data_IF_695071219951
#
_entry.id   IF_695071219951
#
_cell.length_a   1.000
_cell.length_b   1.000
_cell.length_c   1.000
_cell.angle_alpha   90.00
_cell.angle_beta   90.00
_cell.angle_gamma   90.00
#
_symmetry.space_group_name_H-M   'P 1'
#
loop_
_entity.id
_entity.type
_entity.pdbx_description
1 polymer ?
#
# COMPACT_ATOMS: atom_id res chain seq x y z
N UNK A 1 43.27 15.90 19.80
CA UNK A 1 43.51 16.20 17.94
C UNK A 1 42.05 16.31 17.82
N UNK A 2 42.25 16.82 16.98
CA UNK A 2 40.60 17.12 15.78
C UNK A 2 40.24 15.88 15.50
N UNK A 3 40.54 14.84 14.75
CA UNK A 3 40.11 13.98 14.01
C UNK A 3 40.42 12.42 15.44
N UNK A 4 39.50 11.98 15.37
CA UNK A 4 39.57 10.45 16.30
C UNK A 4 39.84 9.54 14.96
N UNK A 5 40.92 8.87 14.87
CA UNK A 5 41.67 7.41 14.23
C UNK A 5 40.19 6.58 14.37
N UNK A 6 39.74 6.08 15.29
CA UNK A 6 38.47 4.96 15.72
C UNK A 6 37.36 5.33 15.21
N UNK A 7 37.76 7.10 15.27
CA UNK A 7 35.69 7.52 15.03
C UNK A 7 35.18 6.87 13.36
N UNK A 8 34.48 5.70 13.40
CA UNK A 8 33.77 5.28 11.86
C UNK A 8 33.18 6.32 11.23
N UNK A 9 32.67 7.53 11.86
CA UNK A 9 31.87 8.32 11.09
C UNK A 9 33.06 9.35 10.63
N UNK A 10 34.08 9.45 10.53
CA UNK A 10 34.98 10.17 10.06
C UNK A 10 35.41 9.97 8.58
N UNK A 11 34.36 9.23 8.07
CA UNK A 11 35.03 8.91 6.79
C UNK A 11 35.96 8.42 5.84
N UNK A 12 37.42 8.79 6.52
CA UNK A 12 38.67 8.21 6.57
C UNK A 12 38.67 6.82 6.73
N UNK A 13 39.45 6.06 5.71
CA UNK A 13 39.55 4.38 6.08
C UNK A 13 41.15 4.03 6.11
N UNK A 14 42.07 5.10 6.29
CA UNK A 14 43.22 5.12 6.64
C UNK A 14 43.85 6.12 7.34
N UNK A 15 44.10 5.02 8.57
CA UNK A 15 45.07 5.87 9.70
C UNK A 15 45.95 6.80 9.29
N UNK A 16 47.15 6.95 8.58
CA UNK A 16 48.05 7.46 7.61
C UNK A 16 47.77 8.56 7.27
N UNK A 17 46.01 8.69 6.14
CA UNK A 17 45.96 9.64 6.36
C UNK A 17 45.41 10.54 7.34
N UNK A 18 44.52 10.28 8.44
CA UNK A 18 44.20 11.03 9.10
C UNK A 18 45.12 11.49 10.32
N UNK A 19 45.82 10.83 10.17
CA UNK A 19 47.38 11.17 11.32
C UNK A 19 47.85 12.61 10.41
N UNK A 20 48.43 12.52 8.84
CA UNK A 20 48.37 13.52 8.23
C UNK A 20 47.43 14.59 8.16
N UNK A 21 46.37 14.48 8.04
CA UNK A 21 45.61 15.57 8.24
C UNK A 21 45.14 16.27 9.32
N UNK A 22 45.51 15.20 10.71
CA UNK A 22 45.75 16.09 12.18
C UNK A 22 46.88 17.05 12.18
N UNK A 23 48.04 16.41 11.57
CA UNK A 23 49.15 17.22 11.76
C UNK A 23 49.04 18.73 11.13
N UNK A 24 48.21 18.91 9.67
CA UNK A 24 48.03 19.77 8.74
C UNK A 24 47.13 20.35 9.59
N UNK A 25 46.07 20.07 10.47
CA UNK A 25 45.36 20.92 11.14
C UNK A 25 45.91 21.66 12.76
N UNK A 26 46.92 20.45 12.96
CA UNK A 26 47.44 21.35 14.32
C UNK A 26 48.82 21.99 14.35
N UNK A 27 48.85 22.37 12.71
CA UNK A 27 49.71 23.75 12.37
C UNK A 27 49.78 24.82 12.95
N UNK A 28 47.94 25.09 13.33
CA UNK A 28 47.79 26.61 13.57
C UNK A 28 46.46 26.24 14.86
N UNK A 29 46.76 27.26 15.68
CA UNK A 29 45.25 26.75 16.51
C UNK A 29 43.98 26.73 16.39
N UNK A 30 43.77 27.89 15.13
CA UNK A 30 42.21 27.74 14.34
C UNK A 30 41.90 26.31 13.44
N UNK A 31 42.73 25.52 13.32
CA UNK A 31 42.64 24.54 12.51
C UNK A 31 42.01 23.68 13.66
N UNK A 32 42.25 22.95 14.65
CA UNK A 32 41.33 22.28 15.54
C UNK A 32 40.17 23.42 16.04
N UNK A 33 40.28 24.19 16.46
CA UNK A 33 38.72 25.55 17.05
C UNK A 33 38.46 24.83 15.70
N UNK A 34 38.08 25.61 14.44
CA UNK A 34 37.28 25.61 13.32
C UNK A 34 36.48 23.92 13.21
N UNK A 35 37.49 22.79 12.79
CA UNK A 35 36.98 21.97 13.38
C UNK A 35 36.40 21.41 14.04
N UNK A 36 36.23 21.48 15.31
CA UNK A 36 35.15 21.31 16.71
C UNK A 36 33.93 22.34 16.44
N UNK A 37 34.36 23.49 16.11
CA UNK A 37 33.15 24.33 16.51
C UNK A 37 32.29 24.22 15.29
N UNK A 38 32.16 23.76 14.56
CA UNK A 38 31.83 23.34 13.19
C UNK A 38 31.36 21.96 12.83
N UNK A 39 31.61 21.09 13.89
CA UNK A 39 31.51 19.50 13.81
C UNK A 39 29.59 19.15 13.50
N UNK A 40 28.76 20.21 13.90
CA UNK A 40 27.49 20.12 13.86
C UNK A 40 27.27 20.55 12.88
N UNK A 41 27.44 21.61 12.09
CA UNK A 41 26.72 22.37 11.49
C UNK A 41 26.53 21.86 9.84
N UNK A 42 26.20 22.08 9.13
CA UNK A 42 25.50 21.30 7.83
C UNK A 42 26.82 21.98 7.05
N UNK A 43 26.98 21.20 5.83
CA UNK A 43 28.33 21.29 4.81
C UNK A 43 28.06 22.86 4.24
N UNK A 44 27.28 23.36 3.96
CA UNK A 44 27.04 24.94 3.44
C UNK A 44 27.11 25.61 4.52
N UNK A 45 26.91 25.95 5.85
CA UNK A 45 26.95 26.55 6.58
C UNK A 45 28.91 26.20 7.15
N UNK A 46 29.42 25.39 6.92
CA UNK A 46 31.22 25.43 7.34
C UNK A 46 31.43 25.74 5.98
N UNK A 47 30.89 25.47 4.48
CA UNK A 47 31.35 26.03 3.27
C UNK A 47 31.68 27.72 3.48
N UNK A 48 30.51 28.04 3.90
CA UNK A 48 30.39 29.63 4.45
C UNK A 48 31.13 30.62 5.09
N UNK A 49 31.96 29.59 5.87
CA UNK A 49 32.59 30.27 7.48
C UNK A 49 33.76 30.00 6.79
N UNK A 50 34.52 29.04 6.16
CA UNK A 50 35.55 28.74 5.52
C UNK A 50 35.84 29.96 4.39
N UNK A 51 34.96 30.12 3.63
CA UNK A 51 35.07 31.29 2.56
C UNK A 51 35.07 32.85 3.42
N UNK A 52 34.38 33.03 4.19
CA UNK A 52 34.72 34.56 5.27
C UNK A 52 35.86 34.22 5.63
N UNK A 53 36.57 33.25 6.16
CA UNK A 53 38.34 33.22 6.44
C UNK A 53 39.19 33.33 5.42
N UNK A 54 38.98 32.74 4.49
CA UNK A 54 39.95 33.05 3.30
C UNK A 54 40.22 34.18 2.68
N UNK A 55 38.65 34.93 2.77
CA UNK A 55 38.73 36.49 2.24
C UNK A 55 39.10 37.31 2.94
N UNK A 56 39.09 36.87 4.43
CA UNK A 56 39.64 37.93 5.74
C UNK A 56 41.34 38.16 5.14
N UNK A 57 41.77 39.20 4.88
CA UNK A 57 43.22 39.86 4.76
C UNK A 57 44.06 39.74 6.07
N UNK A 58 43.32 39.83 6.96
CA UNK A 58 43.95 39.87 8.92
C UNK A 58 44.47 38.08 8.59
N UNK A 59 43.95 37.39 8.37
CA UNK A 59 43.70 35.85 8.63
C UNK A 59 45.25 35.18 8.21
N UNK A 60 46.29 35.03 9.14
CA UNK A 60 47.41 34.54 8.77
C UNK A 60 47.46 33.50 7.80
N UNK A 61 48.07 32.99 6.65
CA UNK A 61 48.44 31.96 5.47
C UNK A 61 47.71 30.58 6.43
N UNK A 62 48.74 30.32 7.41
CA UNK A 62 48.77 29.01 7.93
C UNK A 62 47.77 28.74 9.05
N UNK A 63 46.57 29.80 9.43
CA UNK A 63 45.57 29.58 9.82
C UNK A 63 44.49 29.37 8.42
N UNK A 64 44.62 29.88 7.62
CA UNK A 64 43.48 29.46 6.42
C UNK A 64 44.26 27.85 6.16
N UNK A 65 45.33 27.56 5.75
CA UNK A 65 45.46 26.62 5.22
C UNK A 65 45.16 25.40 6.74
N UNK A 66 45.23 25.72 7.96
CA UNK A 66 44.85 24.68 8.60
C UNK A 66 43.36 24.98 9.36
N UNK A 67 42.25 25.62 8.34
CA UNK A 67 41.04 25.47 8.56
C UNK A 67 40.76 25.08 7.49
N UNK A 68 41.76 24.93 6.18
CA UNK A 68 41.20 24.35 5.32
C UNK A 68 41.19 22.63 5.49
N UNK A 69 42.41 22.75 5.70
CA UNK A 69 42.27 21.00 6.42
C UNK A 69 41.65 20.29 7.14
N UNK A 70 40.69 21.33 8.02
CA UNK A 70 39.53 21.26 8.73
C UNK A 70 38.42 21.07 8.35
N UNK A 71 37.53 21.98 7.16
CA UNK A 71 36.80 21.66 6.41
C UNK A 71 36.93 20.98 5.39
N UNK A 72 38.24 20.21 5.04
CA UNK A 72 38.28 18.85 4.26
C UNK A 72 38.08 17.23 5.15
N UNK A 73 38.15 17.36 6.21
CA UNK A 73 37.63 16.58 7.24
C UNK A 73 36.18 16.34 7.50
N UNK A 74 35.54 17.88 7.81
CA UNK A 74 34.27 18.11 7.62
C UNK A 74 33.76 17.89 6.73
N UNK A 75 33.78 17.64 5.52
CA UNK A 75 33.35 17.42 3.88
C UNK A 75 33.58 15.80 4.11
N UNK A 76 34.20 15.32 4.36
CA UNK A 76 34.94 14.04 4.00
C UNK A 76 33.75 13.21 5.33
N UNK A 77 33.67 13.98 6.56
CA UNK A 77 32.27 13.48 7.70
C UNK A 77 31.27 13.51 7.16
N UNK A 78 30.94 14.38 6.50
CA UNK A 78 29.68 15.09 5.90
C UNK A 78 29.37 13.92 4.98
N UNK A 79 29.84 13.84 3.75
CA UNK A 79 29.76 12.99 2.71
C UNK A 79 29.79 11.36 3.50
N UNK A 80 30.26 10.89 4.58
CA UNK A 80 29.88 9.59 4.84
C UNK A 80 29.09 9.58 5.47
N UNK A 81 28.46 10.47 6.40
CA UNK A 81 27.27 10.41 6.85
C UNK A 81 25.85 10.56 5.62
N UNK A 82 26.40 11.13 4.68
CA UNK A 82 24.87 11.45 4.07
C UNK A 82 24.58 10.35 3.48
N UNK A 83 26.06 9.71 2.80
CA UNK A 83 26.00 8.07 2.38
C UNK A 83 25.62 6.97 2.67
N UNK A 84 25.75 6.95 4.32
CA UNK A 84 25.02 6.12 5.46
C UNK A 84 23.41 6.23 5.13
N UNK A 85 23.08 7.61 5.37
CA UNK A 85 21.72 7.88 5.73
C UNK A 85 20.66 8.05 4.24
N UNK A 86 21.73 8.18 3.14
CA UNK A 86 21.06 7.76 1.82
C UNK A 86 20.90 6.22 1.62
N UNK A 87 21.35 5.08 1.92
CA UNK A 87 21.53 4.01 1.37
C UNK A 87 20.44 3.92 2.63
N UNK A 88 19.76 3.75 3.76
CA UNK A 88 19.48 2.91 4.87
C UNK A 88 17.70 3.92 4.34
N UNK A 89 17.83 5.41 3.80
CA UNK A 89 15.92 5.77 3.18
C UNK A 89 15.84 4.84 1.80
N UNK A 90 17.00 4.52 0.96
CA UNK A 90 16.96 3.78 -0.23
C UNK A 90 16.19 2.34 0.01
N UNK A 91 16.94 1.81 1.33
CA UNK A 91 16.81 0.34 1.60
C UNK A 91 15.15 0.36 2.06
N UNK A 92 14.54 1.57 3.53
CA UNK A 92 13.56 1.64 3.64
C UNK A 92 12.46 1.67 2.80
N UNK A 93 12.64 2.52 1.87
CA UNK A 93 11.74 2.83 0.46
C UNK A 93 11.75 1.71 -0.43
N UNK A 94 12.75 0.76 -0.36
CA UNK A 94 12.24 -0.20 -1.21
C UNK A 94 11.78 -1.77 -0.45
N UNK A 95 11.62 -1.69 1.15
CA UNK A 95 11.18 -2.69 1.26
C UNK A 95 9.99 -1.78 1.55
N UNK A 96 9.22 -0.79 2.00
CA UNK A 96 7.80 -0.31 2.15
C UNK A 96 7.23 -0.53 0.89
N UNK A 97 8.17 -0.33 -0.48
CA UNK A 97 7.48 -0.50 -1.81
C UNK A 97 6.85 -2.02 -2.34
N UNK A 98 7.79 -2.90 -1.45
CA UNK A 98 7.62 -4.38 -1.28
C UNK A 98 6.43 -4.78 -0.84
N UNK A 99 6.46 -4.29 0.32
CA UNK A 99 5.13 -4.51 1.31
C UNK A 99 3.85 -4.31 0.73
N UNK A 100 3.86 -2.54 0.33
CA UNK A 100 2.76 -2.18 -0.81
C UNK A 100 2.34 -2.91 -1.82
N UNK A 101 3.31 -3.55 -2.84
CA UNK A 101 3.14 -4.12 -3.67
C UNK A 101 2.52 -5.66 -3.09
N UNK A 102 2.81 -6.27 -2.56
CA UNK A 102 2.18 -7.72 -1.78
C UNK A 102 1.01 -7.49 -1.30
N UNK A 103 0.84 -6.41 -0.45
CA UNK A 103 -0.75 -6.18 -0.24
C UNK A 103 -1.71 -5.78 -1.47
N UNK A 104 -1.23 -5.12 -2.35
CA UNK A 104 -2.54 -4.75 -3.22
C UNK A 104 -2.51 -5.48 -4.10
N UNK A 105 -1.61 -6.59 -4.44
CA UNK A 105 -1.70 -8.07 -5.21
C UNK A 105 -2.80 -9.19 -4.40
N UNK A 106 -2.27 -9.16 -3.15
CA UNK A 106 -3.52 -9.82 -2.26
C UNK A 106 -4.82 -9.20 -2.28
N UNK A 107 -5.10 -8.14 -2.25
CA UNK A 107 -6.49 -7.49 -2.51
C UNK A 107 -6.72 -7.63 -4.19
N UNK A 108 -6.41 -7.80 -4.69
CA UNK A 108 -6.65 -7.76 -6.23
C UNK A 108 -7.09 -9.70 -6.55
N UNK A 109 -6.22 -10.40 -5.60
CA UNK A 109 -6.96 -11.88 -5.55
C UNK A 109 -8.23 -12.04 -4.70
N UNK A 110 -8.32 -11.43 -4.02
CA UNK A 110 -9.51 -11.54 -3.32
C UNK A 110 -10.50 -11.06 -3.91
N UNK A 111 -10.63 -9.55 -4.32
CA UNK A 111 -11.47 -9.05 -5.09
C UNK A 111 -12.11 -10.09 -6.22
N UNK A 112 -11.19 -10.72 -7.35
CA UNK A 112 -10.94 -11.45 -7.74
C UNK A 112 -12.34 -13.05 -7.73
N UNK A 113 -11.40 -13.06 -6.64
CA UNK A 113 -12.27 -14.22 -5.95
C UNK A 113 -13.62 -13.76 -5.77
N UNK A 114 -13.88 -12.98 -4.57
CA UNK A 114 -15.68 -12.43 -4.47
C UNK A 114 -16.00 -12.36 -5.46
N UNK A 115 -15.66 -11.78 -6.85
CA UNK A 115 -16.42 -11.12 -8.29
C UNK A 115 -16.70 -12.53 -8.54
N UNK A 116 -16.01 -13.99 -8.82
CA UNK A 116 -16.01 -15.08 -9.27
C UNK A 116 -17.66 -15.13 -8.62
N UNK A 117 -17.15 -15.09 -7.05
CA UNK A 117 -18.48 -15.85 -5.92
C UNK A 117 -19.65 -15.37 -6.25
N UNK A 118 -19.60 -14.00 -6.81
CA UNK A 118 -20.72 -13.55 -6.76
C UNK A 118 -21.56 -13.93 -8.07
N UNK A 119 -20.37 -14.11 -9.47
CA UNK A 119 -21.09 -14.21 -10.77
C UNK A 119 -21.90 -15.37 -10.37
N UNK A 120 -21.27 -16.39 -9.77
CA UNK A 120 -21.86 -17.94 -9.42
C UNK A 120 -23.38 -18.02 -8.88
N UNK A 121 -23.34 -17.00 -7.47
CA UNK A 121 -24.11 -16.90 -6.61
C UNK A 121 -25.55 -16.33 -7.53
N UNK A 122 -25.54 -15.39 -8.64
CA UNK A 122 -26.18 -14.55 -9.67
C UNK A 122 -26.60 -15.32 -10.57
N UNK A 123 -25.96 -16.18 -10.94
CA UNK A 123 -26.14 -17.46 -12.12
C UNK A 123 -27.18 -18.50 -11.30
N UNK A 124 -26.69 -18.87 -10.12
CA UNK A 124 -27.77 -19.88 -9.23
C UNK A 124 -29.20 -19.12 -8.95
N UNK A 125 -29.28 -18.33 -8.38
CA UNK A 125 -30.12 -17.22 -8.36
C UNK A 125 -30.97 -17.28 -9.83
N UNK A 126 -30.94 -16.58 -11.12
CA UNK A 126 -31.14 -16.68 -11.33
C UNK A 126 -31.65 -17.99 -12.59
N UNK A 127 -31.11 -19.08 -12.37
CA UNK A 127 -31.89 -19.94 -12.46
C UNK A 127 -32.62 -20.70 -11.87
N UNK A 128 -32.52 -20.76 -10.75
CA UNK A 128 -33.74 -20.98 -9.35
C UNK A 128 -35.09 -20.22 -9.94
N UNK A 129 -35.00 -18.67 -10.14
CA UNK A 129 -35.96 -18.01 -10.40
C UNK A 129 -36.11 -18.99 -11.85
N UNK A 130 -35.85 -18.78 -13.01
CA UNK A 130 -36.17 -19.35 -14.10
C UNK A 130 -37.30 -20.70 -14.10
N UNK A 131 -36.43 -21.38 -12.66
CA UNK A 131 -37.50 -22.72 -12.63
C UNK A 131 -39.25 -22.59 -11.94
N UNK A 132 -38.72 -21.53 -10.88
CA UNK A 132 -39.81 -21.43 -10.40
C UNK A 132 -40.90 -21.03 -11.47
N UNK A 133 -40.49 -20.29 -12.08
CA UNK A 133 -41.13 -19.69 -13.01
C UNK A 133 -42.25 -20.72 -14.10
N UNK A 134 -41.51 -21.59 -14.49
CA UNK A 134 -41.87 -22.58 -15.24
C UNK A 134 -42.86 -23.53 -14.48
N UNK A 135 -42.63 -23.69 -13.36
CA UNK A 135 -43.65 -24.64 -12.43
C UNK A 135 -44.77 -23.95 -11.89
N UNK A 136 -44.72 -22.26 -11.84
CA UNK A 136 -45.76 -21.28 -11.51
C UNK A 136 -46.68 -21.52 -12.97
N UNK A 137 -46.53 -21.38 -14.21
CA UNK A 137 -47.01 -21.43 -15.25
C UNK A 137 -47.45 -22.83 -15.36
N UNK A 138 -46.93 -23.69 -15.00
CA UNK A 138 -48.16 -25.31 -15.34
C UNK A 138 -48.44 -25.72 -14.23
N UNK A 139 -48.54 -24.92 -13.34
CA UNK A 139 -49.70 -25.07 -11.69
C UNK A 139 -50.50 -23.66 -12.72
N UNK A 140 -50.33 -22.91 -13.14
CA UNK A 140 -51.61 -22.41 -13.91
C UNK A 140 -52.15 -22.81 -14.73
N UNK A 141 -51.95 -23.64 -16.01
CA UNK A 141 -52.27 -24.20 -16.48
C UNK A 141 -53.65 -25.16 -16.33
N UNK A 142 -52.99 -26.07 -15.05
CA UNK A 142 -53.84 -27.14 -14.46
C UNK A 142 -54.66 -26.34 -13.51
N UNK A 143 -54.73 -25.06 -13.18
CA UNK A 143 -55.72 -24.17 -12.39
C UNK A 143 -56.73 -23.95 -13.61
N UNK A 144 -56.30 -23.42 -14.81
CA UNK A 144 -57.37 -22.99 -15.65
C UNK A 144 -57.84 -24.20 -16.50
N UNK A 145 -56.94 -25.18 -16.44
CA UNK A 145 -58.05 -26.55 -17.05
C UNK A 145 -58.82 -27.12 -16.01
N UNK A 146 -58.72 -26.80 -14.69
CA UNK A 146 -59.75 -27.67 -13.83
C UNK A 146 -60.88 -26.54 -13.30
N UNK A 147 -60.56 -25.00 -13.72
CA UNK A 147 -61.89 -24.23 -13.86
C UNK A 147 -62.52 -24.19 -15.24
N UNK A 148 -62.37 -24.59 -16.32
CA UNK A 148 -62.61 -25.37 -17.43
C UNK A 148 -63.31 -26.20 -17.35
N UNK A 149 -63.14 -27.41 -16.61
CA UNK A 149 -63.61 -28.81 -16.32
C UNK A 149 -65.05 -28.28 -14.98
N UNK A 150 -65.13 -27.63 -14.44
CA UNK A 150 -65.63 -27.54 -13.54
C UNK A 150 -66.84 -26.54 -13.90
N UNK A 151 -66.99 -25.46 -14.66
CA UNK A 151 -67.42 -24.44 -15.64
C UNK A 151 -68.34 -26.02 -16.77
N UNK A 152 -67.98 -26.57 -17.06
CA UNK A 152 -68.65 -27.39 -17.83
C UNK A 152 -69.56 -28.38 -17.46
N UNK A 153 -68.98 -28.75 -15.77
CA UNK A 153 -69.84 -29.79 -15.24
C UNK A 153 -71.67 -28.69 -14.83
N UNK A 154 -71.26 -27.80 -14.33
CA UNK A 154 -71.96 -26.68 -13.74
C UNK A 154 -73.19 -26.26 -14.94
N UNK A 155 -72.29 -26.05 -16.63
CA UNK A 155 -73.62 -25.86 -17.33
C UNK A 155 -73.93 -27.70 -17.65
N UNK A 156 -73.82 -28.19 -17.72
CA UNK A 156 -74.51 -29.38 -18.01
C UNK A 156 -75.99 -29.32 -17.59
N UNK A 157 -77.18 -29.16 -18.24
CA UNK A 157 -78.80 -29.33 -17.67
C UNK A 157 -78.51 -31.05 -17.08
N UNK A 158 -79.20 -30.91 -15.62
CA UNK A 158 -79.41 -31.57 -14.86
C UNK A 158 -80.68 -31.80 -15.21
N UNK A 159 -80.66 -33.05 -16.82
CA UNK A 159 -81.32 -33.27 -17.42
C UNK A 159 -82.98 -33.16 -16.57
N UNK A 160 -84.05 -32.91 -16.93
CA UNK A 160 -85.57 -33.62 -17.16
C UNK A 160 -86.22 -34.11 -15.42
N UNK A 161 -86.46 -33.22 -15.02
CA UNK A 161 -87.50 -33.91 -13.99
C UNK A 161 -88.79 -32.99 -14.69
N UNK A 162 -89.38 -33.96 -15.61
CA UNK A 162 -90.75 -34.22 -15.69
C UNK A 162 -91.26 -35.07 -15.87
N UNK A 163 -92.21 -35.23 -15.06
CA UNK A 163 -93.64 -35.80 -15.57
C UNK A 163 -93.59 -37.52 -15.27
N UNK A 164 -94.13 -37.36 -13.91
CA UNK A 164 -95.86 -38.24 -13.67
C UNK A 164 -95.63 -39.31 -14.40
N UNK A 165 -96.01 -40.87 -14.02
CA UNK A 165 -96.85 -41.49 -13.37
C UNK A 165 -97.21 -43.27 -13.12
N UNK A 166 -97.41 -43.69 -12.52
CA UNK A 166 -98.11 -45.23 -11.66
C UNK A 166 -96.88 -46.21 -12.27
N UNK A 167 -96.90 -46.65 -11.08
CA UNK A 167 -96.96 -48.45 -10.59
C UNK A 167 -96.89 -48.64 -9.23
N UNK A 168 -98.13 -48.85 -8.55
CA UNK A 168 -97.68 -49.53 -7.57
C UNK A 168 -97.83 -51.17 -7.61
N UNK A 169 -96.86 -51.81 -6.47
CA UNK A 169 -96.75 -52.65 -6.62
C UNK A 169 -96.44 -53.47 -4.95
N UNK A 170 -97.16 -53.79 -4.37
CA UNK A 170 -97.51 -53.90 -3.23
C UNK A 170 -97.00 -55.54 -2.95
N UNK A 171 -96.19 -55.97 -1.89
CA UNK A 171 -96.44 -57.05 -1.17
C UNK A 171 -95.72 -58.06 -1.79
N UNK A 172 -94.34 -58.43 -0.96
CA UNK A 172 -93.95 -59.18 -0.36
C UNK A 172 -93.22 -58.90 1.15
#
# INVERSE_FOLDING_TARGET
MALNPEDASGGFHHHTVVAFINEKIARHAKGPEFYLDNIILSWEEVEDKLRAILETSEVPSEAKEACAWGSLALGVRFARRQGQLHGRRVQWLHDFAKLHKSAAQALASDLKLLTSQLEMERKEAAFRLQLAHTSLAEVQKERDLLRWKLLQAVRLPLGLCQHRSYYCYCFR
#
